data_IF_501162265693
#
_entry.id   IF_501162265693
#
_cell.length_a   1.000
_cell.length_b   1.000
_cell.length_c   1.000
_cell.angle_alpha   90.00
_cell.angle_beta   90.00
_cell.angle_gamma   90.00
#
_symmetry.space_group_name_H-M   'P 1'
#
loop_
_entity.id
_entity.type
_entity.pdbx_description
1 polymer ?
#
# COMPACT_ATOMS: atom_id res chain seq x y z
N UNK A 1 31.52 -59.51 6.75
CA UNK A 1 30.26 -59.40 6.97
C UNK A 1 30.27 -57.59 6.15
N UNK A 2 29.06 -58.32 4.85
CA UNK A 2 28.92 -56.83 4.12
C UNK A 2 27.90 -56.22 4.94
N UNK A 3 27.31 -54.95 5.45
CA UNK A 3 26.30 -53.99 5.83
C UNK A 3 26.14 -53.01 4.16
N UNK A 4 25.11 -53.16 3.36
CA UNK A 4 24.48 -52.87 2.21
C UNK A 4 23.01 -51.95 2.93
N UNK A 5 23.10 -51.11 3.71
CA UNK A 5 22.49 -50.43 4.20
C UNK A 5 21.88 -49.54 2.81
N UNK A 6 20.20 -49.61 2.21
CA UNK A 6 19.34 -48.83 1.08
C UNK A 6 19.42 -47.76 1.32
N UNK A 7 19.81 -47.07 0.91
CA UNK A 7 19.89 -44.96 1.05
C UNK A 7 17.89 -44.67 0.23
N UNK A 8 17.18 -44.82 1.91
CA UNK A 8 15.88 -44.17 1.49
C UNK A 8 16.54 -42.37 1.40
N UNK A 9 15.96 -42.65 -0.66
CA UNK A 9 16.09 -41.46 -0.66
C UNK A 9 14.53 -40.52 0.21
N UNK A 10 15.10 -39.56 0.53
CA UNK A 10 14.23 -38.67 1.53
C UNK A 10 13.55 -38.12 0.70
N UNK A 11 12.17 -37.93 1.25
CA UNK A 11 10.78 -37.66 0.59
C UNK A 11 10.69 -36.27 1.24
N UNK A 12 11.48 -35.80 2.03
CA UNK A 12 11.37 -34.41 2.26
C UNK A 12 11.68 -33.22 1.28
N UNK A 13 12.29 -33.63 0.63
CA UNK A 13 12.50 -32.57 -0.87
C UNK A 13 11.52 -32.07 -1.52
N UNK A 14 10.41 -32.51 -1.65
CA UNK A 14 9.17 -31.97 -2.26
C UNK A 14 8.35 -31.24 -0.97
N UNK A 15 8.21 -31.43 -0.03
CA UNK A 15 7.28 -30.51 1.15
C UNK A 15 8.29 -29.33 1.61
N UNK A 16 9.78 -29.46 1.37
CA UNK A 16 10.28 -27.99 2.13
C UNK A 16 9.93 -26.80 0.74
N UNK A 17 10.03 -27.62 -0.72
CA UNK A 17 9.84 -27.12 -1.99
C UNK A 17 8.16 -26.05 -1.74
N UNK A 18 6.93 -26.76 -1.38
CA UNK A 18 5.98 -26.38 -0.81
C UNK A 18 6.05 -25.45 0.40
N UNK A 19 6.57 -25.09 1.63
CA UNK A 19 6.58 -24.69 2.53
C UNK A 19 7.30 -23.30 2.11
N UNK A 20 8.47 -23.59 1.19
CA UNK A 20 9.35 -22.20 0.80
C UNK A 20 8.56 -21.26 -0.02
N UNK A 21 7.41 -21.84 -1.20
CA UNK A 21 6.77 -21.26 -1.96
C UNK A 21 5.56 -20.45 -1.27
N UNK A 22 4.93 -21.62 -0.38
CA UNK A 22 3.63 -20.95 0.43
C UNK A 22 4.31 -19.54 1.00
N UNK A 23 5.44 -19.71 2.07
CA UNK A 23 5.90 -18.22 3.04
C UNK A 23 6.38 -17.17 1.27
N UNK A 24 6.82 -17.27 0.41
CA UNK A 24 7.18 -16.20 -0.43
C UNK A 24 5.74 -15.95 -1.08
N UNK A 25 4.68 -16.51 -1.35
CA UNK A 25 3.68 -15.72 -1.82
C UNK A 25 2.92 -14.55 -1.38
N UNK A 26 2.35 -14.20 -0.12
CA UNK A 26 2.15 -12.52 0.45
C UNK A 26 3.40 -11.50 0.22
N UNK A 27 4.41 -12.27 0.13
CA UNK A 27 5.69 -11.27 0.13
C UNK A 27 5.59 -10.86 -1.06
N UNK A 28 5.61 -11.33 -1.91
CA UNK A 28 5.41 -11.42 -3.77
C UNK A 28 4.48 -10.94 -3.82
N UNK A 29 3.61 -10.81 -3.41
CA UNK A 29 1.77 -9.67 -3.53
C UNK A 29 2.06 -8.42 -2.80
N UNK A 30 2.50 -7.98 -1.56
CA UNK A 30 3.08 -7.03 -1.25
C UNK A 30 4.13 -5.78 -1.90
N UNK A 31 5.20 -6.97 -2.22
CA UNK A 31 6.26 -5.83 -3.24
C UNK A 31 5.46 -5.58 -4.63
N UNK A 32 4.59 -6.68 -4.80
CA UNK A 32 4.39 -6.17 -6.50
C UNK A 32 2.59 -4.87 -6.19
N UNK A 33 2.55 -4.91 -4.86
CA UNK A 33 1.39 -4.08 -4.94
C UNK A 33 1.44 -2.56 -4.88
N UNK A 34 1.02 -1.88 -5.80
CA UNK A 34 0.91 -0.62 -6.11
C UNK A 34 1.04 0.49 -5.21
N UNK A 35 2.65 1.20 -5.19
CA UNK A 35 2.46 2.21 -3.87
C UNK A 35 1.32 3.33 -4.16
N UNK A 36 0.92 4.27 -5.23
CA UNK A 36 0.27 4.80 -5.25
C UNK A 36 -0.28 4.91 -7.02
N UNK A 37 -1.86 5.57 -6.21
CA UNK A 37 -2.93 5.33 -8.14
C UNK A 37 -3.66 7.07 -7.85
N UNK A 38 -3.04 7.71 -8.27
CA UNK A 38 -3.83 9.13 -8.37
C UNK A 38 -4.00 9.47 -9.51
N UNK A 39 -5.24 10.22 -9.34
CA UNK A 39 -6.40 10.52 -10.39
C UNK A 39 -5.92 12.29 -10.28
N UNK A 40 -6.19 12.54 -11.88
CA UNK A 40 -6.13 13.77 -12.80
C UNK A 40 -7.35 14.47 -11.58
N UNK A 41 -7.47 15.94 -11.48
CA UNK A 41 -8.31 16.61 -10.94
C UNK A 41 -8.29 16.63 -9.49
N UNK A 42 -9.45 17.12 -9.24
CA UNK A 42 -9.55 17.13 -7.59
C UNK A 42 -10.06 16.28 -7.18
N UNK A 43 -9.39 15.29 -5.86
CA UNK A 43 -9.87 13.92 -5.64
C UNK A 43 -9.81 14.28 -4.15
N UNK A 44 -11.00 12.87 -3.23
CA UNK A 44 -10.36 12.49 -2.20
C UNK A 44 -9.51 11.47 -2.08
N UNK A 45 -8.67 11.69 -1.45
CA UNK A 45 -7.24 10.44 -1.32
C UNK A 45 -7.68 9.55 0.24
N UNK A 46 -6.84 8.54 0.67
CA UNK A 46 -6.30 7.90 1.57
C UNK A 46 -5.09 7.50 1.78
N UNK A 47 -4.88 7.56 2.68
CA UNK A 47 -3.50 7.19 3.16
C UNK A 47 -3.55 5.32 4.26
N UNK A 48 -2.94 4.68 3.99
CA UNK A 48 -2.94 3.26 4.49
C UNK A 48 -1.11 2.95 4.20
N UNK A 49 -1.53 1.65 5.30
CA UNK A 49 -0.68 0.74 5.53
C UNK A 49 -1.12 -0.67 5.30
N UNK A 50 -0.37 -1.34 3.83
CA UNK A 50 -0.91 -2.43 3.50
C UNK A 50 -0.03 -3.54 3.71
N UNK A 51 -0.34 -4.62 4.43
CA UNK A 51 0.68 -5.78 4.88
C UNK A 51 0.27 -7.25 4.90
N UNK A 52 1.01 -8.10 4.95
CA UNK A 52 0.76 -9.14 4.86
C UNK A 52 0.21 -9.50 6.70
N UNK A 53 -1.11 -10.33 6.71
CA UNK A 53 -1.89 -10.85 8.08
C UNK A 53 -0.53 -11.31 8.91
N UNK A 54 -1.19 -10.93 9.66
CA UNK A 54 0.17 -10.74 11.20
C UNK A 54 1.49 -10.28 11.20
N UNK A 55 1.96 -10.16 10.33
CA UNK A 55 3.42 -8.91 9.97
C UNK A 55 3.17 -7.64 9.81
N UNK A 56 2.65 -6.78 10.53
CA UNK A 56 2.61 -5.50 10.62
C UNK A 56 3.98 -4.69 10.17
N UNK A 57 5.16 -5.38 10.84
CA UNK A 57 6.71 -4.69 10.35
C UNK A 57 6.81 -4.69 9.51
N UNK A 58 6.37 -5.67 8.14
CA UNK A 58 7.18 -5.20 6.66
C UNK A 58 5.90 -4.22 6.31
N UNK A 59 4.52 -3.46 6.84
CA UNK A 59 3.50 -2.87 6.04
C UNK A 59 4.79 -1.53 5.02
N UNK A 60 3.60 -1.42 3.99
CA UNK A 60 4.12 -0.59 3.01
C UNK A 60 2.82 0.47 2.88
N UNK A 61 3.44 1.80 2.81
CA UNK A 61 2.21 2.88 2.89
C UNK A 61 1.89 2.92 1.54
N UNK A 62 0.89 3.52 1.12
CA UNK A 62 0.21 3.61 0.03
C UNK A 62 -0.71 4.47 -0.03
N UNK A 63 -0.65 5.34 -1.67
CA UNK A 63 -1.83 6.15 -1.24
C UNK A 63 -3.11 5.80 -2.78
N UNK A 64 -4.24 6.08 -2.06
CA UNK A 64 -5.20 5.79 -3.36
C UNK A 64 -5.59 7.29 -3.26
N UNK A 65 -6.39 7.40 -4.58
CA UNK A 65 -7.32 8.75 -4.74
C UNK A 65 -7.86 8.47 -5.84
N UNK A 66 -9.68 8.82 -5.16
CA UNK A 66 -10.98 8.85 -6.26
C UNK A 66 -11.88 9.97 -6.40
N UNK A 67 -11.92 10.38 -7.98
CA UNK A 67 -12.35 11.62 -7.89
C UNK A 67 -13.93 11.43 -7.59
N UNK A 68 -14.27 10.70 -7.97
CA UNK A 68 -15.74 10.15 -8.14
C UNK A 68 -16.36 9.70 -6.70
N UNK A 69 -15.39 9.63 -5.25
CA UNK A 69 -15.89 8.91 -3.77
C UNK A 69 -16.54 10.19 -3.37
N UNK A 70 -17.27 9.97 -2.75
CA UNK A 70 -18.24 10.67 -2.34
C UNK A 70 -17.60 10.80 -0.50
N UNK A 71 -17.30 9.97 -0.27
CA UNK A 71 -16.41 9.93 0.86
C UNK A 71 -15.15 9.52 1.18
N UNK A 72 -13.87 10.19 1.96
CA UNK A 72 -12.78 9.19 1.87
C UNK A 72 -13.26 7.70 2.34
N UNK A 73 -13.96 7.13 2.97
CA UNK A 73 -14.07 5.63 3.44
C UNK A 73 -14.30 4.63 1.63
N UNK A 74 -15.05 5.21 0.93
CA UNK A 74 -15.09 4.68 -0.48
C UNK A 74 -13.41 4.78 -1.04
N UNK A 75 -12.86 5.39 -0.82
CA UNK A 75 -11.92 5.17 -1.54
C UNK A 75 -10.35 4.57 -0.38
N UNK A 76 -11.08 4.18 0.85
CA UNK A 76 -10.53 3.20 1.80
C UNK A 76 -10.89 1.81 1.02
N UNK A 77 -12.16 1.95 0.95
CA UNK A 77 -12.89 -0.14 0.74
C UNK A 77 -12.24 -0.25 -0.57
N UNK A 78 -11.95 0.66 -1.46
CA UNK A 78 -11.97 0.46 -2.91
C UNK A 78 -10.37 -0.36 -2.25
N UNK A 79 -9.34 0.31 -1.99
CA UNK A 79 -7.93 -0.37 -1.53
C UNK A 79 -8.12 -1.75 -0.94
N UNK A 80 -8.98 -1.55 0.07
CA UNK A 80 -9.13 -2.67 0.80
C UNK A 80 -9.69 -3.91 0.24
N UNK A 81 -10.69 -4.02 -0.89
CA UNK A 81 -10.83 -4.66 -1.94
C UNK A 81 -9.95 -5.30 -2.78
N UNK A 82 -8.91 -4.09 -3.30
CA UNK A 82 -7.60 -4.36 -3.70
C UNK A 82 -6.30 -4.97 -3.37
N UNK A 83 -6.23 -5.05 -1.80
CA UNK A 83 -5.54 -5.66 -1.23
C UNK A 83 -5.87 -7.07 -0.86
N UNK A 84 -6.77 -7.48 -0.59
CA UNK A 84 -7.44 -8.37 -0.15
C UNK A 84 -7.78 -9.55 -1.12
N UNK A 85 -7.83 -9.11 -2.17
CA UNK A 85 -7.81 -9.43 -3.27
C UNK A 85 -6.65 -10.27 -4.09
N UNK A 86 -5.57 -9.75 -3.21
CA UNK A 86 -3.61 -10.12 -3.31
C UNK A 86 -3.79 -10.84 -1.70
N UNK A 87 -4.84 -11.18 -0.81
CA UNK A 87 -4.22 -11.89 0.17
C UNK A 87 -3.73 -10.92 1.42
N UNK A 88 -3.86 -9.23 1.02
CA UNK A 88 -3.07 -8.72 1.85
C UNK A 88 -4.42 -8.02 2.84
N UNK A 89 -3.79 -7.37 3.98
CA UNK A 89 -4.57 -6.47 4.95
C UNK A 89 -4.30 -4.94 5.08
N UNK A 90 -4.89 -4.06 4.93
CA UNK A 90 -4.56 -2.48 5.23
C UNK A 90 -5.40 -2.52 6.61
N UNK A 91 -4.48 -1.16 6.79
CA UNK A 91 -4.55 -0.19 8.06
C UNK A 91 -5.16 1.40 7.62
N UNK A 92 -5.82 2.00 7.33
CA UNK A 92 -6.51 3.53 7.28
C UNK A 92 -5.32 4.30 7.93
N UNK A 93 -4.52 5.20 7.53
CA UNK A 93 -3.61 6.02 8.65
C UNK A 93 -4.49 7.41 8.22
N UNK A 94 -5.16 7.80 7.22
CA UNK A 94 -6.05 9.14 7.49
C UNK A 94 -6.04 9.46 5.97
N UNK A 95 -6.76 10.78 5.61
CA UNK A 95 -6.92 11.06 4.34
C UNK A 95 -6.73 12.93 4.12
N UNK A 96 -7.47 12.90 2.93
CA UNK A 96 -7.49 14.50 2.64
C UNK A 96 -8.14 14.80 1.31
N UNK A 97 -7.61 15.61 0.26
CA UNK A 97 -7.74 16.08 -0.51
C UNK A 97 -6.50 15.79 -1.39
N UNK A 98 -6.28 15.60 -2.92
CA UNK A 98 -5.64 15.59 -3.86
C UNK A 98 -5.77 16.01 -4.70
N UNK A 99 -5.35 17.41 -5.37
CA UNK A 99 -5.40 18.21 -6.59
C UNK A 99 -4.22 17.52 -7.58
N UNK A 100 -4.55 16.82 -8.85
CA UNK A 100 -3.13 16.05 -9.77
C UNK A 100 -3.55 17.54 -10.69
N UNK A 101 -3.18 17.97 -10.92
CA UNK A 101 -3.15 19.55 -12.66
C UNK A 101 -1.64 18.50 -13.59
N UNK A 102 -2.18 17.59 -14.53
CA UNK A 102 -1.42 16.46 -15.09
C UNK A 102 -0.31 17.65 -16.06
N UNK A 103 -1.07 18.61 -16.71
CA UNK A 103 -0.74 19.92 -17.83
C UNK A 103 0.44 20.90 -16.97
N UNK A 104 -0.09 21.39 -15.79
CA UNK A 104 1.13 22.36 -14.76
C UNK A 104 1.94 21.37 -14.18
N UNK A 105 2.06 19.84 -14.08
CA UNK A 105 2.95 18.86 -13.81
C UNK A 105 2.77 19.06 -12.14
N UNK A 106 1.83 19.50 -11.69
CA UNK A 106 1.77 20.27 -10.02
C UNK A 106 0.49 19.02 -9.28
N UNK A 107 1.41 18.66 -8.16
CA UNK A 107 -0.21 17.48 -7.03
C UNK A 107 -0.14 18.65 -5.76
N UNK A 108 -1.33 18.75 -4.91
CA UNK A 108 -1.17 19.07 -4.37
C UNK A 108 -2.14 18.71 -2.97
N UNK A 109 -1.57 18.07 -2.06
CA UNK A 109 -1.76 17.62 -0.69
C UNK A 109 -2.37 18.16 0.70
N UNK A 110 -4.07 18.13 0.75
CA UNK A 110 -4.01 19.25 1.68
C UNK A 110 -5.46 18.23 2.43
N UNK A 111 -5.67 18.95 3.78
CA UNK A 111 -7.00 18.65 4.40
C UNK A 111 -6.90 17.40 5.10
N UNK A 112 -8.51 16.91 5.65
CA UNK A 112 -8.78 15.60 6.36
C UNK A 112 -9.75 14.71 6.23
N UNK A 113 -9.39 13.55 6.28
CA UNK A 113 -10.69 12.66 6.56
C UNK A 113 -11.71 13.16 7.78
N UNK A 114 -12.98 13.15 7.12
CA UNK A 114 -13.90 13.15 8.36
C UNK A 114 -13.59 11.71 9.65
N UNK A 115 -13.86 10.76 9.08
CA UNK A 115 -14.11 9.60 9.26
C UNK A 115 -12.27 9.29 10.03
N UNK A 116 -11.42 9.78 9.56
CA UNK A 116 -9.51 8.61 9.83
C UNK A 116 -8.97 9.70 9.86
N UNK A 117 -9.71 10.87 10.17
CA UNK A 117 -8.81 12.40 10.60
C UNK A 117 -7.70 12.46 9.06
N UNK A 118 -6.72 13.32 9.52
CA UNK A 118 -5.66 13.98 8.62
C UNK A 118 -4.47 12.86 8.59
N UNK A 119 -4.26 12.63 6.91
CA UNK A 119 -2.87 11.90 7.20
C UNK A 119 -1.92 12.51 7.19
N UNK A 120 -0.90 11.75 7.30
CA UNK A 120 0.58 12.73 6.85
C UNK A 120 1.06 13.25 5.34
N UNK A 121 0.64 14.39 4.98
CA UNK A 121 0.70 14.95 3.81
C UNK A 121 2.32 14.78 3.33
N UNK A 122 3.08 14.83 4.05
CA UNK A 122 4.35 14.70 3.89
C UNK A 122 4.96 13.74 3.49
N UNK A 123 4.77 12.55 4.39
CA UNK A 123 5.06 11.58 3.91
C UNK A 123 4.76 10.89 2.75
N UNK A 124 3.09 11.76 2.40
CA UNK A 124 2.14 11.53 1.07
C UNK A 124 3.03 11.56 -0.18
N UNK A 125 3.99 13.09 0.28
CA UNK A 125 4.39 13.82 -0.38
C UNK A 125 5.77 12.81 -0.82
N UNK A 126 6.54 12.45 -0.04
CA UNK A 126 7.65 12.12 -0.10
C UNK A 126 7.61 10.33 -0.94
N UNK A 127 6.19 9.78 -0.76
CA UNK A 127 5.74 9.14 -1.33
C UNK A 127 5.57 8.79 -2.96
N UNK A 128 4.93 9.96 -3.45
CA UNK A 128 4.74 10.27 -4.79
C UNK A 128 5.89 11.03 -5.74
N UNK A 129 7.00 12.09 -4.40
CA UNK A 129 7.82 12.38 -5.25
C UNK A 129 9.15 11.62 -6.66
N UNK A 130 9.02 10.40 -6.18
CA UNK A 130 10.07 9.07 -6.66
C UNK A 130 8.93 9.09 -8.02
N UNK A 131 7.73 8.93 -8.16
CA UNK A 131 6.70 8.82 -8.76
C UNK A 131 6.59 9.84 -10.39
N UNK A 132 6.27 10.94 -9.79
CA UNK A 132 6.09 12.18 -10.09
C UNK A 132 7.31 13.11 -10.65
N UNK A 133 8.54 12.49 -10.71
CA UNK A 133 9.53 13.38 -10.59
C UNK A 133 9.96 14.72 -11.44
N UNK A 134 8.76 14.76 -12.20
CA UNK A 134 8.77 16.08 -13.32
C UNK A 134 7.31 17.32 -12.58
N UNK A 135 6.81 16.47 -11.56
CA UNK A 135 5.65 17.42 -11.19
C UNK A 135 6.44 18.16 -9.76
N UNK A 136 5.88 18.81 -9.53
CA UNK A 136 6.04 20.26 -8.39
C UNK A 136 5.21 19.42 -7.21
N UNK A 137 5.31 18.98 -6.17
CA UNK A 137 4.23 18.06 -5.05
C UNK A 137 4.55 19.33 -3.28
N UNK A 138 3.36 20.08 -3.37
CA UNK A 138 3.69 20.73 -2.37
C UNK A 138 2.18 20.06 -1.20
N UNK A 139 3.00 19.66 0.28
CA UNK A 139 2.17 19.34 0.96
C UNK A 139 1.65 20.27 1.87
N UNK A 140 0.62 20.41 2.40
CA UNK A 140 0.06 21.33 3.65
C UNK A 140 0.61 20.52 4.82
N UNK A 141 1.44 21.18 5.74
CA UNK A 141 1.85 20.45 7.10
C UNK A 141 0.77 21.25 7.83
N UNK A 142 0.00 20.47 8.43
CA UNK A 142 -0.85 21.38 9.39
C UNK A 142 -0.63 20.66 11.22
N UNK A 143 -0.46 21.28 11.97
CA UNK A 143 -0.12 20.58 13.03
C UNK A 143 -1.80 19.85 13.58
N UNK A 144 -1.21 19.35 14.85
CA UNK A 144 -2.42 18.45 15.40
C UNK A 144 -2.97 19.82 16.00
N UNK A 145 -4.18 19.73 15.26
CA UNK A 145 -4.97 20.85 16.13
C UNK A 145 -5.38 20.42 17.55
N UNK A 146 -4.97 21.11 18.76
CA UNK A 146 -4.97 20.40 20.04
C UNK A 146 -6.33 20.16 20.44
#
# INVERSE_FOLDING_TARGET
MEFAGKFLKPVWRPMMQAARLYCEKPMRSLVAFPVAKVESGKSKYMMAHVYIHGEMGSAKQVIRSLSKAKYHLDVYDELKKEAESMGLCTQGLGGGYLVHDKEKKYIKLYGRSQALGKADHEAAREILQPIYTDHKIDAESGGMEP
#
